data_IF_014369053141
#
_entry.id   IF_014369053141
#
_cell.length_a   1.000
_cell.length_b   1.000
_cell.length_c   1.000
_cell.angle_alpha   90.00
_cell.angle_beta   90.00
_cell.angle_gamma   90.00
#
_symmetry.space_group_name_H-M   'P 1'
#
loop_
_entity.id
_entity.type
_entity.pdbx_description
1 polymer ?
#
# COMPACT_ATOMS: atom_id res chain seq x y z
N UNK A 1 27.71 42.30 29.36
CA UNK A 1 26.32 42.09 29.05
C UNK A 1 26.45 41.53 27.66
N UNK A 2 26.74 40.27 27.02
CA UNK A 2 26.84 39.86 26.07
C UNK A 2 25.48 39.05 25.85
N UNK A 3 24.81 39.00 24.86
CA UNK A 3 23.76 38.68 24.17
C UNK A 3 24.20 37.33 23.76
N UNK A 4 24.19 36.38 23.90
CA UNK A 4 23.88 35.31 23.12
C UNK A 4 23.59 35.09 22.28
N UNK A 5 23.60 35.07 21.02
CA UNK A 5 22.39 34.78 19.83
C UNK A 5 22.14 32.69 19.69
N UNK A 6 21.31 32.73 19.71
CA UNK A 6 21.01 31.35 19.40
C UNK A 6 20.61 31.28 18.39
N UNK A 7 21.40 29.86 17.78
CA UNK A 7 21.89 30.26 16.36
C UNK A 7 20.31 29.48 15.73
N UNK A 8 19.88 30.25 14.60
CA UNK A 8 18.86 29.72 13.55
C UNK A 8 19.13 28.20 13.37
N UNK A 9 18.17 27.21 13.90
CA UNK A 9 17.48 26.23 13.43
C UNK A 9 16.69 25.83 11.87
N UNK A 10 17.90 25.87 10.96
CA UNK A 10 16.76 26.00 9.64
C UNK A 10 15.79 24.67 9.93
N UNK A 11 14.83 25.39 9.36
CA UNK A 11 13.80 24.00 9.20
C UNK A 11 14.45 22.93 8.35
N UNK A 12 14.61 21.88 9.23
CA UNK A 12 14.75 20.38 8.36
C UNK A 12 14.08 20.68 7.38
N UNK A 13 14.46 20.56 5.74
CA UNK A 13 13.80 20.22 4.35
C UNK A 13 13.25 19.37 4.58
N UNK A 14 12.21 18.90 4.11
CA UNK A 14 11.61 17.43 4.02
C UNK A 14 12.63 16.83 3.03
N UNK A 15 13.25 15.57 3.10
CA UNK A 15 14.15 14.86 2.17
C UNK A 15 13.60 15.02 1.11
N UNK A 16 13.98 15.38 0.01
CA UNK A 16 13.86 15.23 -1.77
C UNK A 16 13.26 13.99 -1.95
N UNK A 17 11.97 13.80 -2.76
CA UNK A 17 11.75 12.20 -3.20
C UNK A 17 12.13 12.40 -4.80
N UNK A 18 13.01 11.11 -4.70
CA UNK A 18 13.19 11.15 -6.36
C UNK A 18 12.19 10.05 -7.38
N UNK A 19 11.74 10.12 -8.79
CA UNK A 19 11.03 9.20 -8.98
C UNK A 19 12.12 8.82 -10.38
N UNK A 20 11.76 8.03 -10.26
CA UNK A 20 12.49 6.93 -11.78
C UNK A 20 11.64 6.33 -12.99
N UNK A 21 12.06 5.85 -13.49
CA UNK A 21 11.18 4.95 -14.47
C UNK A 21 11.17 5.42 -16.34
N UNK A 22 10.86 4.80 -16.80
CA UNK A 22 10.95 4.40 -18.68
C UNK A 22 9.33 4.79 -18.59
N UNK A 23 8.83 5.88 -19.54
CA UNK A 23 7.88 6.01 -19.92
C UNK A 23 7.65 6.37 -21.72
N UNK A 24 6.02 5.48 -21.66
CA UNK A 24 6.10 5.93 -23.03
C UNK A 24 5.21 7.73 -23.49
N UNK A 25 5.47 8.43 -24.32
CA UNK A 25 5.47 9.78 -24.63
C UNK A 25 3.85 10.30 -24.40
N UNK A 26 3.20 8.98 -24.28
CA UNK A 26 1.38 9.68 -24.08
C UNK A 26 1.03 10.36 -23.05
N UNK A 27 1.84 10.73 -21.54
CA UNK A 27 0.66 11.48 -20.81
C UNK A 27 2.10 12.56 -20.27
N UNK A 28 1.64 13.49 -20.15
CA UNK A 28 1.98 14.40 -19.27
C UNK A 28 2.22 14.35 -17.75
N UNK A 29 3.24 13.55 -17.40
CA UNK A 29 3.96 12.60 -16.10
C UNK A 29 4.41 13.77 -15.38
N UNK A 30 5.39 14.81 -15.87
CA UNK A 30 6.10 15.69 -15.72
C UNK A 30 4.80 16.56 -14.66
N UNK A 31 3.85 17.02 -15.41
CA UNK A 31 2.77 17.73 -14.83
C UNK A 31 1.94 16.96 -14.19
N UNK A 32 1.85 15.78 -13.98
CA UNK A 32 1.38 14.76 -13.06
C UNK A 32 2.40 15.00 -11.52
N UNK A 33 3.09 14.70 -12.13
CA UNK A 33 4.30 15.09 -10.44
C UNK A 33 4.33 16.08 -9.97
N UNK A 34 4.47 16.89 -10.68
CA UNK A 34 4.23 18.20 -10.32
C UNK A 34 2.86 18.78 -9.08
N UNK A 35 1.56 17.86 -9.80
CA UNK A 35 0.41 17.98 -8.91
C UNK A 35 0.53 16.88 -7.67
N UNK A 36 1.24 16.61 -7.41
CA UNK A 36 2.00 15.20 -6.60
C UNK A 36 3.15 15.96 -5.67
N UNK A 37 3.17 17.43 -5.93
CA UNK A 37 4.69 18.09 -5.14
C UNK A 37 5.76 17.07 -5.29
N UNK A 38 5.95 16.51 -6.55
CA UNK A 38 7.13 15.87 -7.00
C UNK A 38 8.27 16.56 -7.92
N UNK A 39 9.39 16.31 -8.25
CA UNK A 39 10.10 16.68 -9.24
C UNK A 39 9.66 15.81 -10.47
N UNK A 40 10.24 16.62 -11.57
CA UNK A 40 10.34 15.72 -12.69
C UNK A 40 10.81 14.25 -12.65
N UNK A 41 10.54 12.95 -12.76
CA UNK A 41 11.32 11.96 -13.04
C UNK A 41 12.38 11.72 -14.03
N UNK A 42 13.36 11.05 -13.66
CA UNK A 42 14.34 10.80 -13.87
C UNK A 42 14.58 9.13 -14.78
N UNK A 43 14.99 9.32 -16.10
CA UNK A 43 15.10 7.91 -16.91
C UNK A 43 16.31 7.12 -15.98
N UNK A 44 17.13 8.12 -15.86
CA UNK A 44 18.65 7.05 -14.76
C UNK A 44 18.46 6.41 -13.56
N UNK A 45 19.07 5.59 -13.26
CA UNK A 45 18.52 4.44 -12.39
C UNK A 45 19.63 5.52 -11.20
N UNK A 46 19.12 5.24 -9.59
CA UNK A 46 19.94 5.66 -8.85
C UNK A 46 21.17 5.12 -8.84
N UNK A 47 21.72 5.81 -8.52
CA UNK A 47 23.74 5.86 -8.26
C UNK A 47 23.85 4.51 -7.21
N UNK A 48 24.45 3.39 -6.90
CA UNK A 48 24.65 2.80 -5.89
C UNK A 48 25.43 3.29 -4.94
N UNK A 49 26.20 5.07 -4.83
CA UNK A 49 27.08 5.28 -4.26
C UNK A 49 26.38 6.84 -3.65
N UNK A 50 25.33 6.70 -2.97
CA UNK A 50 25.06 8.10 -2.61
C UNK A 50 23.59 8.36 -2.55
N UNK A 51 22.57 7.59 -2.69
CA UNK A 51 21.04 8.15 -2.75
C UNK A 51 20.89 8.62 -1.24
N UNK A 52 20.92 9.78 -0.96
CA UNK A 52 20.22 10.19 0.40
C UNK A 52 18.52 10.33 0.31
N UNK A 53 18.56 10.34 -0.84
CA UNK A 53 16.56 10.53 -1.65
C UNK A 53 16.18 9.25 -1.80
N UNK A 54 14.86 8.77 -0.92
CA UNK A 54 14.50 7.99 -1.23
C UNK A 54 13.72 7.89 -2.60
N UNK A 55 13.90 6.89 -3.33
CA UNK A 55 13.26 6.64 -4.63
C UNK A 55 12.00 6.04 -4.80
N UNK A 56 11.32 6.27 -5.85
CA UNK A 56 10.03 5.76 -6.35
C UNK A 56 10.66 4.72 -7.62
N UNK A 57 10.07 3.94 -8.30
CA UNK A 57 10.46 3.00 -9.24
C UNK A 57 9.05 3.83 -10.23
N UNK A 58 8.90 4.57 -11.24
CA UNK A 58 7.61 4.39 -12.46
C UNK A 58 7.60 3.58 -13.38
N UNK A 59 6.46 2.77 -13.53
CA UNK A 59 6.38 1.82 -14.90
C UNK A 59 4.97 1.31 -15.17
N UNK A 60 4.71 0.78 -16.19
CA UNK A 60 3.42 0.17 -16.48
C UNK A 60 3.37 -0.60 -17.67
N UNK A 61 2.73 -1.44 -17.88
CA UNK A 61 1.39 -1.86 -16.90
C UNK A 61 2.77 -2.70 -15.83
N UNK A 62 2.12 -2.83 -14.65
CA UNK A 62 3.15 -3.86 -13.05
C UNK A 62 3.19 -5.05 -13.61
N UNK A 63 4.73 -5.79 -13.35
CA UNK A 63 4.88 -6.80 -13.45
C UNK A 63 5.21 -7.22 -12.05
N UNK A 64 5.59 -8.94 -11.70
CA UNK A 64 6.26 -9.13 -10.88
C UNK A 64 7.32 -8.70 -11.00
N UNK A 65 8.29 -8.75 -11.77
CA UNK A 65 9.62 -8.15 -11.93
C UNK A 65 9.88 -6.99 -11.40
N UNK A 66 8.74 -5.87 -12.18
CA UNK A 66 9.01 -4.71 -11.55
C UNK A 66 8.82 -4.34 -10.20
N UNK A 67 7.75 -4.96 -9.74
CA UNK A 67 7.28 -4.70 -8.20
C UNK A 67 8.54 -5.41 -7.30
N UNK A 68 8.80 -6.60 -7.54
CA UNK A 68 9.86 -6.99 -6.83
C UNK A 68 11.57 -6.57 -6.89
N UNK A 69 11.60 -5.78 -7.70
CA UNK A 69 12.92 -4.92 -7.67
C UNK A 69 12.48 -3.40 -7.28
N UNK A 70 11.24 -2.75 -7.46
CA UNK A 70 10.65 -1.82 -6.75
C UNK A 70 10.94 -1.48 -5.39
N UNK A 71 10.79 -3.12 -5.15
CA UNK A 71 10.65 -3.17 -2.83
C UNK A 71 12.06 -3.36 -2.77
N UNK A 72 12.69 -3.81 -3.44
CA UNK A 72 14.52 -3.85 -2.71
C UNK A 72 15.14 -2.57 -2.75
N UNK A 73 16.06 -2.16 -1.93
CA UNK A 73 16.72 -1.00 -1.70
C UNK A 73 17.18 -0.89 -2.79
N UNK A 74 18.17 0.48 -3.81
CA UNK A 74 17.21 1.27 -3.07
C UNK A 74 16.44 2.01 -3.47
N UNK A 75 15.06 1.29 -3.95
CA UNK A 75 13.96 1.47 -3.89
C UNK A 75 13.18 1.65 -2.48
N UNK A 76 12.02 2.27 -2.47
CA UNK A 76 11.25 2.75 -1.66
C UNK A 76 9.91 1.99 -1.97
N UNK A 77 9.69 1.97 -2.83
CA UNK A 77 8.62 1.15 -3.72
C UNK A 77 8.32 1.62 -5.37
N UNK A 78 6.75 1.71 -5.99
CA UNK A 78 6.23 1.37 -6.80
C UNK A 78 5.10 2.03 -7.05
N UNK A 79 5.26 3.01 -8.28
CA UNK A 79 4.07 3.83 -8.36
C UNK A 79 3.72 3.20 -10.46
N UNK A 80 2.45 2.47 -10.23
CA UNK A 80 2.31 1.89 -11.77
C UNK A 80 1.54 3.25 -12.81
N UNK A 81 2.14 3.30 -14.01
CA UNK A 81 1.53 4.14 -14.65
C UNK A 81 0.40 3.48 -15.28
N UNK A 82 -1.11 3.63 -14.70
CA UNK A 82 -2.30 3.04 -15.80
C UNK A 82 -2.33 3.97 -16.86
N UNK A 83 -4.04 3.73 -17.19
CA UNK A 83 -4.61 4.11 -18.63
C UNK A 83 -4.49 5.62 -18.68
N UNK A 84 -4.49 6.68 -17.46
CA UNK A 84 -5.03 8.07 -16.97
C UNK A 84 -3.68 8.22 -16.77
N UNK A 85 -2.30 7.60 -16.33
CA UNK A 85 -0.59 7.51 -16.06
C UNK A 85 -0.98 7.55 -14.30
N UNK A 86 -0.80 8.52 -13.72
CA UNK A 86 -0.40 8.61 -12.25
C UNK A 86 -1.63 9.36 -11.45
N UNK A 87 -2.98 9.63 -12.37
CA UNK A 87 -4.17 9.72 -11.48
C UNK A 87 -4.57 8.82 -10.29
N UNK A 88 -5.21 9.13 -9.32
CA UNK A 88 -5.73 8.68 -8.57
C UNK A 88 -4.57 8.50 -7.59
N UNK A 89 -3.83 8.66 -7.63
CA UNK A 89 -2.18 8.46 -6.66
C UNK A 89 -2.57 9.13 -5.34
N UNK A 90 -2.82 8.69 -4.37
CA UNK A 90 -2.82 9.13 -2.47
C UNK A 90 -1.31 10.57 -2.74
N UNK A 91 -1.70 10.93 -1.86
CA UNK A 91 -0.93 11.56 -1.45
C UNK A 91 -0.06 11.22 -0.18
N UNK A 92 -0.35 10.11 0.58
CA UNK A 92 -0.09 9.25 1.12
C UNK A 92 1.08 8.19 0.75
N UNK A 93 1.05 7.81 -0.30
CA UNK A 93 1.82 7.01 -1.15
C UNK A 93 3.58 8.05 -0.87
N UNK A 94 3.73 9.58 -1.04
CA UNK A 94 5.20 10.48 -0.99
C UNK A 94 4.60 10.30 0.04
N UNK A 95 3.87 10.53 1.40
CA UNK A 95 4.27 11.17 2.69
C UNK A 95 5.03 9.62 3.42
N UNK A 96 4.61 8.60 2.82
CA UNK A 96 5.13 7.02 3.54
C UNK A 96 6.64 7.49 3.16
N UNK A 97 7.25 7.94 2.23
CA UNK A 97 8.69 7.42 1.41
C UNK A 97 9.12 8.60 2.10
N UNK A 98 8.43 9.44 2.07
CA UNK A 98 9.41 10.38 2.95
C UNK A 98 9.81 10.38 4.57
N UNK A 99 8.73 9.64 5.18
CA UNK A 99 8.95 9.06 6.73
C UNK A 99 10.03 8.49 6.05
N UNK A 100 10.73 7.96 5.03
CA UNK A 100 11.59 6.56 5.26
C UNK A 100 10.56 4.92 5.03
N UNK A 101 9.56 4.97 4.51
CA UNK A 101 8.57 3.66 4.95
C UNK A 101 8.93 3.28 3.33
N UNK A 102 7.85 2.38 3.17
CA UNK A 102 7.93 2.23 1.75
C UNK A 102 6.69 2.05 1.02
N UNK A 103 6.12 1.79 -0.28
CA UNK A 103 4.82 2.54 -0.59
C UNK A 103 4.90 1.24 -2.01
N UNK A 104 3.29 0.82 -2.29
CA UNK A 104 2.85 0.07 -3.77
C UNK A 104 1.70 0.98 -4.03
N UNK A 105 1.71 1.25 -5.17
CA UNK A 105 0.31 2.07 -5.92
C UNK A 105 0.55 0.97 -7.25
N UNK A 106 -1.05 0.48 -7.21
CA UNK A 106 -0.96 -0.30 -8.20
C UNK A 106 -2.94 -0.38 -8.90
N UNK A 107 -3.07 -0.14 -10.03
CA UNK A 107 -4.37 -0.22 -10.71
C UNK A 107 -4.98 -1.42 -10.08
N UNK A 108 -6.46 -1.50 -10.23
CA UNK A 108 -7.22 -2.31 -10.32
C UNK A 108 -6.86 -3.95 -10.88
N UNK A 109 -6.80 -4.02 -11.97
CA UNK A 109 -6.43 -4.68 -13.16
C UNK A 109 -4.93 -5.76 -12.29
N UNK A 110 -4.07 -5.12 -12.32
CA UNK A 110 -2.81 -5.28 -12.21
C UNK A 110 -2.87 -6.17 -10.79
N UNK A 111 -3.34 -5.18 -9.80
CA UNK A 111 -3.48 -6.03 -8.48
C UNK A 111 -4.24 -7.39 -8.49
N UNK A 112 -5.07 -7.71 -9.40
CA UNK A 112 -5.47 -9.02 -9.58
C UNK A 112 -4.82 -9.62 -10.33
N UNK A 113 -3.51 -9.44 -11.25
CA UNK A 113 -2.60 -10.13 -12.00
C UNK A 113 -1.58 -10.91 -11.22
N UNK A 114 -1.31 -10.08 -10.53
CA UNK A 114 0.48 -10.60 -9.28
C UNK A 114 -0.02 -11.22 -8.05
N UNK A 115 0.86 -12.06 -8.02
CA UNK A 115 0.89 -12.45 -6.32
C UNK A 115 1.17 -11.32 -5.19
N UNK A 116 0.49 -9.87 -5.26
CA UNK A 116 0.55 -8.88 -4.12
C UNK A 116 1.08 -9.15 -2.67
N UNK A 117 -0.21 -10.28 -2.27
CA UNK A 117 0.52 -10.41 -1.27
C UNK A 117 1.91 -11.19 -0.75
N UNK A 118 2.01 -11.62 -1.41
CA UNK A 118 3.28 -12.48 -1.49
C UNK A 118 4.29 -11.89 -1.27
N UNK A 119 4.53 -10.71 -2.78
CA UNK A 119 5.62 -9.96 -2.85
C UNK A 119 5.64 -8.54 -1.82
N UNK A 120 4.87 -8.24 -0.99
CA UNK A 120 4.76 -7.10 -0.14
C UNK A 120 5.22 -7.80 1.07
N UNK A 121 4.90 -9.49 1.55
CA UNK A 121 5.07 -9.85 3.09
C UNK A 121 6.70 -9.87 2.67
N UNK A 122 7.45 -10.11 1.65
CA UNK A 122 8.90 -10.68 1.73
C UNK A 122 9.35 -9.33 1.71
N UNK A 123 9.02 -8.22 1.00
CA UNK A 123 9.37 -6.99 1.23
C UNK A 123 9.05 -6.63 2.53
N UNK A 124 8.10 -6.81 3.40
CA UNK A 124 7.98 -6.48 4.89
C UNK A 124 9.28 -6.87 5.70
N UNK A 125 9.38 -8.22 5.53
CA UNK A 125 10.28 -9.09 6.40
C UNK A 125 11.38 -8.76 6.04
N UNK A 126 12.23 -8.61 4.97
CA UNK A 126 13.48 -8.01 4.85
C UNK A 126 13.84 -6.93 5.04
N UNK A 127 12.76 -5.81 4.95
CA UNK A 127 13.23 -4.24 4.92
C UNK A 127 13.62 -4.33 6.51
N UNK A 128 12.36 -4.60 7.68
CA UNK A 128 12.20 -5.23 9.20
C UNK A 128 12.63 -5.51 9.74
N UNK A 129 13.65 -6.80 9.15
CA UNK A 129 14.40 -8.11 9.70
C UNK A 129 13.22 -8.89 10.43
N UNK A 130 11.87 -8.71 10.08
CA UNK A 130 11.27 -9.66 11.09
C UNK A 130 11.56 -10.99 11.03
N UNK A 131 11.45 -11.43 12.28
CA UNK A 131 11.58 -12.99 12.52
C UNK A 131 11.16 -13.86 11.90
N UNK A 132 11.19 -15.06 11.48
CA UNK A 132 10.19 -15.78 11.03
C UNK A 132 9.49 -16.24 12.18
N UNK A 133 8.16 -16.72 12.34
CA UNK A 133 7.05 -17.16 13.26
C UNK A 133 5.76 -16.25 13.34
N UNK A 134 4.62 -16.83 14.22
CA UNK A 134 3.55 -15.89 14.19
C UNK A 134 3.12 -15.37 13.94
N UNK A 135 3.67 -14.63 14.42
CA UNK A 135 3.44 -12.74 13.91
C UNK A 135 3.79 -12.44 12.12
N UNK A 136 4.89 -12.97 11.67
CA UNK A 136 4.82 -12.67 10.57
C UNK A 136 3.73 -13.42 9.50
N UNK A 137 3.46 -14.32 10.43
CA UNK A 137 1.82 -15.00 10.03
C UNK A 137 0.69 -14.67 9.83
N UNK A 138 0.92 -14.41 10.83
CA UNK A 138 -0.60 -13.23 11.14
C UNK A 138 -0.54 -11.93 10.71
N UNK A 139 0.31 -11.26 10.43
CA UNK A 139 0.59 -10.11 9.74
C UNK A 139 0.27 -10.45 7.74
N UNK A 140 0.88 -11.61 7.88
CA UNK A 140 0.36 -11.93 5.84
C UNK A 140 -1.26 -11.93 5.57
N UNK A 141 -2.03 -13.03 6.79
CA UNK A 141 -3.03 -13.15 6.83
C UNK A 141 -3.81 -11.83 6.62
N UNK A 142 -3.29 -10.66 7.48
CA UNK A 142 -4.18 -9.43 7.87
C UNK A 142 -4.00 -8.85 6.74
N UNK A 143 -2.99 -9.32 6.16
CA UNK A 143 -2.75 -8.01 4.72
C UNK A 143 -3.14 -8.85 4.02
N UNK A 144 -3.25 -10.20 2.95
CA UNK A 144 -4.22 -10.53 2.37
C UNK A 144 -5.71 -10.32 2.94
N UNK A 145 -6.23 -10.77 3.54
CA UNK A 145 -7.63 -10.16 3.77
C UNK A 145 -7.83 -8.84 3.75
N UNK A 146 -7.25 -7.67 4.38
CA UNK A 146 -7.16 -6.32 4.28
C UNK A 146 -6.89 -5.69 2.61
N UNK A 147 -6.15 -6.50 1.47
CA UNK A 147 -5.84 -6.58 0.48
C UNK A 147 -7.56 -6.92 -0.81
N UNK A 148 -7.67 -8.08 -0.46
CA UNK A 148 -9.21 -8.81 -1.10
C UNK A 148 -9.79 -7.69 -0.27
N UNK A 149 -10.17 -7.35 0.96
CA UNK A 149 -11.28 -6.30 0.79
C UNK A 149 -10.88 -4.84 -0.22
N UNK A 150 -9.79 -4.87 0.05
CA UNK A 150 -9.97 -3.17 -0.76
C UNK A 150 -9.98 -3.56 -2.46
N UNK A 151 -9.88 -4.41 -2.98
CA UNK A 151 -10.00 -5.15 -4.56
C UNK A 151 -10.90 -5.39 -4.71
N UNK A 152 -11.63 -6.14 -4.11
CA UNK A 152 -13.27 -6.75 -4.10
C UNK A 152 -14.46 -5.93 -3.72
N UNK A 153 -14.06 -5.24 -2.47
CA UNK A 153 -15.78 -4.89 -2.18
C UNK A 153 -15.46 -3.77 -2.26
N UNK A 154 -13.98 -2.68 -2.10
CA UNK A 154 -13.32 -1.61 -2.24
C UNK A 154 -13.65 -1.24 -4.02
N UNK A 155 -12.60 -1.24 -4.36
CA UNK A 155 -12.30 -1.27 -5.73
C UNK A 155 -13.29 -1.57 -6.52
N UNK A 156 -13.54 -2.94 -6.74
CA UNK A 156 -14.46 -3.32 -7.50
C UNK A 156 -16.35 -3.12 -7.13
N UNK A 157 -16.69 -3.50 -5.96
CA UNK A 157 -17.84 -3.30 -5.06
C UNK A 157 -18.27 -4.36 -5.64
N UNK A 158 -18.23 -5.60 -5.30
CA UNK A 158 -18.50 -6.60 -5.58
C UNK A 158 -19.04 -6.90 -3.93
N UNK A 159 -20.22 -7.53 -4.04
CA UNK A 159 -21.27 -7.71 -2.82
C UNK A 159 -20.34 -9.19 -2.12
N UNK A 160 -20.46 -8.96 -0.88
CA UNK A 160 -20.04 -10.40 0.16
C UNK A 160 -20.79 -11.27 0.01
N UNK A 161 -22.02 -11.03 -0.21
CA UNK A 161 -23.04 -12.45 -0.10
C UNK A 161 -22.96 -13.46 -1.52
N UNK A 162 -22.27 -12.82 -2.53
CA UNK A 162 -22.22 -13.63 -3.62
C UNK A 162 -20.92 -14.72 -3.14
N UNK A 163 -19.95 -14.65 -2.52
CA UNK A 163 -19.47 -15.46 -2.39
C UNK A 163 -20.13 -16.50 -1.12
N UNK A 164 -21.28 -16.40 -0.55
CA UNK A 164 -21.48 -17.12 0.54
C UNK A 164 -22.21 -18.67 0.25
N UNK A 165 -22.10 -18.88 -1.06
CA UNK A 165 -22.96 -20.03 -1.77
C UNK A 165 -22.14 -20.52 -2.89
N UNK A 166 -22.19 -21.92 -3.00
CA UNK A 166 -21.29 -22.78 -3.94
C UNK A 166 -21.46 -22.11 -5.51
N UNK A 167 -22.95 -22.08 -5.70
CA UNK A 167 -23.00 -21.34 -6.88
C UNK A 167 -23.00 -19.75 -7.07
N UNK A 168 -22.86 -19.08 -5.94
CA UNK A 168 -22.60 -17.76 -6.16
C UNK A 168 -20.70 -17.58 -6.37
N UNK A 169 -20.47 -18.41 -6.50
CA UNK A 169 -18.72 -18.58 -7.22
C UNK A 169 -18.65 -18.06 -8.39
N UNK A 170 -19.53 -19.09 -9.41
CA UNK A 170 -19.65 -18.42 -11.00
C UNK A 170 -20.39 -16.73 -10.87
N UNK A 171 -21.40 -16.81 -10.14
CA UNK A 171 -21.45 -15.45 -10.28
C UNK A 171 -20.63 -13.97 -9.95
N UNK A 172 -19.83 -14.73 -8.64
CA UNK A 172 -18.80 -14.07 -8.33
C UNK A 172 -17.87 -13.96 -9.21
N UNK A 173 -17.19 -15.06 -10.18
CA UNK A 173 -16.53 -14.68 -11.03
C UNK A 173 -17.01 -14.28 -12.20
N UNK A 174 -18.15 -13.96 -12.58
CA UNK A 174 -18.81 -13.07 -13.57
C UNK A 174 -18.23 -11.69 -13.37
N UNK A 175 -19.12 -11.04 -12.18
CA UNK A 175 -19.07 -9.88 -11.77
C UNK A 175 -17.93 -9.28 -11.83
N UNK A 176 -16.69 -10.10 -11.31
CA UNK A 176 -15.58 -9.47 -11.14
C UNK A 176 -14.77 -9.35 -12.17
N UNK A 177 -14.90 -10.18 -13.49
CA UNK A 177 -14.58 -9.81 -14.79
C UNK A 177 -15.44 -8.92 -15.96
N UNK A 178 -16.87 -8.92 -15.74
CA UNK A 178 -17.42 -7.71 -15.99
C UNK A 178 -16.79 -5.98 -15.14
N UNK A 179 -16.54 -5.86 -13.45
CA UNK A 179 -15.74 -4.95 -13.28
C UNK A 179 -15.01 -4.88 -13.71
N UNK A 180 -13.68 -5.72 -13.79
CA UNK A 180 -12.33 -5.36 -14.40
C UNK A 180 -12.36 -4.60 -16.19
N UNK A 181 -13.45 -5.10 -16.77
CA UNK A 181 -13.96 -4.74 -18.05
C UNK A 181 -14.38 -3.26 -18.21
N UNK A 182 -14.94 -2.52 -16.73
CA UNK A 182 -15.59 -1.32 -16.84
C UNK A 182 -13.98 -0.61 -16.76
N UNK A 183 -13.72 0.46 -17.76
CA UNK A 183 -12.40 1.21 -17.54
C UNK A 183 -12.13 2.12 -16.00
N UNK A 184 -13.56 2.25 -15.58
CA UNK A 184 -13.41 3.49 -14.63
C UNK A 184 -12.66 2.60 -13.21
N UNK A 185 -13.41 1.12 -12.90
CA UNK A 185 -13.08 0.41 -11.96
C UNK A 185 -11.50 -0.41 -12.22
N UNK A 186 -11.91 -0.49 -13.28
CA UNK A 186 -10.28 -1.49 -13.51
C UNK A 186 -8.93 -0.85 -13.31
N UNK A 187 -9.16 1.03 -13.49
CA UNK A 187 -8.33 1.99 -13.15
C UNK A 187 -8.12 2.54 -12.08
N UNK A 188 -9.10 2.28 -11.08
CA UNK A 188 -9.18 2.66 -9.46
C UNK A 188 -7.90 1.96 -8.76
N UNK A 189 -7.17 2.62 -7.95
CA UNK A 189 -6.11 2.50 -6.97
C UNK A 189 -6.33 1.17 -5.99
N UNK A 190 -5.28 0.41 -5.95
CA UNK A 190 -5.00 -0.24 -4.62
C UNK A 190 -3.40 0.40 -3.87
N UNK A 191 -3.97 1.09 -2.93
CA UNK A 191 -2.69 1.97 -2.19
C UNK A 191 -1.93 0.96 -1.13
N UNK A 192 -0.91 0.20 -1.07
CA UNK A 192 -0.03 -0.34 0.62
C UNK A 192 0.93 0.55 0.99
N UNK A 193 1.32 0.70 1.82
CA UNK A 193 1.90 1.49 2.47
C UNK A 193 2.63 0.97 4.12
N UNK A 194 3.74 0.98 4.14
CA UNK A 194 4.63 0.37 5.36
C UNK A 194 5.74 1.09 5.75
N UNK A 195 5.16 1.41 7.39
CA UNK A 195 5.96 2.24 7.88
C UNK A 195 6.52 2.06 9.30
N UNK A 196 7.64 2.05 9.46
CA UNK A 196 8.03 1.81 10.82
C UNK A 196 8.67 2.87 11.32
N UNK A 197 8.10 3.87 12.76
CA UNK A 197 8.49 5.18 12.98
C UNK A 197 9.09 5.01 14.19
N UNK A 198 9.12 3.82 14.79
CA UNK A 198 9.24 3.59 16.31
C UNK A 198 9.94 2.06 16.31
N UNK A 199 10.84 1.97 17.32
CA UNK A 199 11.33 0.51 17.30
C UNK A 199 10.38 -0.14 18.37
N UNK A 200 10.40 -1.65 18.04
CA UNK A 200 8.68 -2.74 18.40
C UNK A 200 7.51 -2.31 17.51
N UNK A 201 7.35 -1.27 16.47
CA UNK A 201 6.37 -1.98 16.00
C UNK A 201 6.57 -1.20 14.55
N UNK A 202 5.36 -1.67 13.58
CA UNK A 202 5.49 -1.14 12.05
C UNK A 202 3.76 -0.68 12.26
N UNK A 203 3.51 0.50 10.98
CA UNK A 203 2.11 0.51 10.21
C UNK A 203 2.04 -0.36 9.01
N UNK A 204 1.21 -0.69 8.82
CA UNK A 204 0.35 -1.41 7.36
C UNK A 204 -0.84 -1.02 6.93
N UNK A 205 -0.68 0.26 6.31
CA UNK A 205 -2.15 0.86 5.86
C UNK A 205 -2.38 0.31 4.11
N UNK A 206 -3.90 -0.35 4.06
CA UNK A 206 -4.43 -0.60 2.61
C UNK A 206 -5.05 0.20 2.23
N UNK A 207 -5.32 1.15 1.12
CA UNK A 207 -6.38 2.26 0.74
C UNK A 207 -7.02 1.56 -0.78
N UNK A 208 -7.73 1.55 -1.13
CA UNK A 208 -8.52 1.78 -2.05
C UNK A 208 -9.59 2.81 -2.33
N UNK A 209 -9.98 2.81 -3.51
CA UNK A 209 -10.93 4.34 -4.31
C UNK A 209 -12.18 3.67 -4.30
N UNK A 210 -12.54 2.73 -3.47
CA UNK A 210 -14.30 2.43 -3.60
C UNK A 210 -15.20 3.50 -2.42
N UNK A 211 -16.65 3.15 -2.37
CA UNK A 211 -17.32 4.23 -1.21
C UNK A 211 -17.03 4.31 -0.10
N UNK A 212 -15.84 3.12 0.65
CA UNK A 212 -15.42 3.24 1.72
C UNK A 212 -16.86 2.09 2.73
N UNK A 213 -16.14 2.02 4.16
CA UNK A 213 -16.95 1.16 4.76
C UNK A 213 -16.76 1.70 5.98
N UNK A 214 -17.71 1.45 7.35
CA UNK A 214 -17.90 1.78 8.39
C UNK A 214 -17.19 0.93 9.31
N UNK A 215 -15.92 1.16 10.00
CA UNK A 215 -15.38 0.34 10.63
C UNK A 215 -16.04 -0.39 11.95
N UNK A 216 -16.57 0.97 12.50
CA UNK A 216 -16.85 0.19 13.69
C UNK A 216 -18.36 -0.50 13.61
N UNK A 217 -19.25 -0.13 12.60
CA UNK A 217 -20.52 -0.72 12.22
C UNK A 217 -20.19 -2.07 12.03
N UNK A 218 -19.09 -2.10 10.81
CA UNK A 218 -18.55 -4.12 10.39
C UNK A 218 -18.13 -4.71 11.74
N UNK A 219 -17.14 -4.46 12.69
CA UNK A 219 -17.19 -4.72 13.99
C UNK A 219 -18.06 -5.39 14.91
N UNK A 220 -19.16 -4.41 15.02
CA UNK A 220 -20.48 -4.65 15.83
C UNK A 220 -21.10 -5.86 14.46
N UNK A 221 -21.14 -5.78 13.34
CA UNK A 221 -22.03 -6.72 12.95
C UNK A 221 -21.54 -8.13 12.75
N UNK A 222 -20.07 -8.37 12.86
CA UNK A 222 -18.89 -9.36 13.13
C UNK A 222 -19.36 -9.79 14.14
N UNK A 223 -19.37 -9.53 15.70
CA UNK A 223 -19.47 -9.57 16.40
C UNK A 223 -21.10 -10.40 17.17
N UNK A 224 -21.96 -9.97 16.08
CA UNK A 224 -23.54 -10.53 16.36
C UNK A 224 -23.53 -11.96 15.76
N UNK A 225 -22.91 -11.94 14.53
CA UNK A 225 -22.93 -12.57 13.37
C UNK A 225 -22.34 -14.47 14.10
N UNK A 226 -23.20 -15.37 14.01
CA UNK A 226 -22.94 -16.68 14.18
C UNK A 226 -22.18 -17.28 13.09
N UNK A 227 -20.86 -16.80 12.74
CA UNK A 227 -19.21 -16.90 12.40
C UNK A 227 -19.32 -18.09 11.11
N UNK A 228 -20.19 -18.00 9.75
CA UNK A 228 -19.77 -18.44 9.10
C UNK A 228 -19.26 -17.63 7.45
N UNK A 229 -19.22 -16.02 7.70
CA UNK A 229 -19.09 -15.37 6.79
C UNK A 229 -18.49 -13.84 7.47
N UNK A 230 -17.62 -13.12 7.00
CA UNK A 230 -17.00 -11.48 7.57
C UNK A 230 -15.89 -12.36 8.92
N UNK A 231 -15.08 -13.48 8.85
CA UNK A 231 -14.15 -13.61 10.18
C UNK A 231 -12.72 -12.55 9.40
N UNK A 232 -12.78 -11.81 8.41
CA UNK A 232 -11.25 -11.02 7.98
C UNK A 232 -11.44 -10.14 8.74
N UNK A 233 -12.27 -9.44 9.08
CA UNK A 233 -11.55 -7.92 9.98
C UNK A 233 -11.38 -8.47 11.41
N UNK A 234 -12.45 -9.61 11.94
CA UNK A 234 -12.34 -10.25 13.48
C UNK A 234 -10.95 -10.68 13.87
N UNK A 235 -10.30 -11.47 12.37
CA UNK A 235 -9.09 -11.80 12.51
C UNK A 235 -7.69 -10.60 12.75
N UNK A 236 -8.26 -9.62 11.68
CA UNK A 236 -7.20 -8.27 12.26
C UNK A 236 -7.36 -7.87 13.08
N UNK A 237 -8.67 -7.73 13.61
CA UNK A 237 -8.27 -6.93 15.18
C UNK A 237 -7.46 -8.15 16.42
N UNK A 238 -7.28 -9.52 16.10
CA UNK A 238 -6.84 -10.36 17.19
C UNK A 238 -5.11 -10.02 17.23
N UNK A 239 -5.12 -9.86 16.01
CA UNK A 239 -3.44 -10.40 15.03
C UNK A 239 -3.20 -8.56 15.37
N UNK A 240 -3.91 -7.49 15.45
CA UNK A 240 -3.20 -6.02 15.61
C UNK A 240 -2.90 -5.26 16.42
N UNK A 241 -2.15 -4.91 16.96
CA UNK A 241 -2.15 -3.99 18.52
C UNK A 241 -2.83 -2.92 17.80
N UNK A 242 -3.65 -2.16 16.95
CA UNK A 242 -4.35 -1.53 16.60
C UNK A 242 -4.59 -1.65 15.16
N UNK A 243 -6.13 -0.86 14.96
CA UNK A 243 -6.79 -0.70 13.64
C UNK A 243 -7.67 0.46 13.46
N UNK A 244 -7.72 0.91 12.86
CA UNK A 244 -8.34 2.44 12.40
C UNK A 244 -8.17 2.59 10.88
N UNK A 245 -9.69 3.30 10.53
CA UNK A 245 -10.16 3.73 9.24
C UNK A 245 -9.91 4.81 8.95
N UNK A 246 -9.38 5.59 7.87
CA UNK A 246 -8.99 6.66 7.42
C UNK A 246 -10.05 7.05 5.97
N UNK A 247 -9.94 7.90 5.35
CA UNK A 247 -10.49 8.54 4.68
C UNK A 247 -11.93 8.54 4.29
N UNK A 248 -12.52 8.23 4.93
CA UNK A 248 -14.01 8.03 5.13
C UNK A 248 -14.32 6.24 4.93
N UNK A 249 -13.40 5.43 5.68
CA UNK A 249 -13.16 3.79 5.72
C UNK A 249 -12.67 3.41 4.26
N UNK A 250 -11.39 4.36 3.52
CA UNK A 250 -11.13 3.76 1.93
C UNK A 250 -9.56 3.26 2.39
N UNK A 251 -9.30 3.47 3.82
CA UNK A 251 -8.10 3.17 4.25
C UNK A 251 -8.10 2.38 5.45
N UNK A 252 -7.58 1.36 5.51
CA UNK A 252 -7.55 0.30 6.32
C UNK A 252 -6.20 0.40 7.01
N UNK A 253 -5.64 1.04 8.91
CA UNK A 253 -4.26 1.24 9.21
C UNK A 253 -4.64 -0.14 10.36
N UNK A 254 -3.40 -0.84 10.19
CA UNK A 254 -2.93 -1.92 11.01
C UNK A 254 -1.83 -1.81 11.50
N UNK A 255 -1.47 -1.94 12.80
CA UNK A 255 0.00 -1.28 13.74
C UNK A 255 0.42 -2.71 13.86
N UNK A 256 1.32 -3.57 13.85
CA UNK A 256 2.32 -4.65 14.31
C UNK A 256 2.92 -4.90 15.09
N UNK A 257 3.07 -5.17 16.68
CA UNK A 257 4.36 -5.15 16.72
C UNK A 257 5.21 -5.70 16.21
N UNK A 258 6.30 -5.47 16.20
CA UNK A 258 7.61 -5.78 15.40
C UNK A 258 8.99 -6.33 16.46
N UNK A 259 9.51 -7.18 16.05
CA UNK A 259 10.60 -7.78 16.72
C UNK A 259 11.86 -8.06 15.72
N UNK A 260 13.12 -7.04 16.09
CA UNK A 260 13.93 -7.37 14.88
C UNK A 260 14.46 -9.09 15.25
N UNK A 261 15.05 -9.74 14.39
CA UNK A 261 15.80 -10.76 13.83
C UNK A 261 17.12 -10.85 15.13
N UNK A 262 17.46 -9.69 14.85
CA UNK A 262 19.02 -9.01 15.29
C UNK A 262 19.01 -8.95 16.21
N UNK A 263 18.57 -9.43 17.45
CA UNK A 263 18.50 -8.86 19.16
C UNK A 263 18.34 -10.44 19.51
N UNK A 264 18.49 -11.49 18.99
CA UNK A 264 18.98 -12.68 20.01
C UNK A 264 20.09 -13.50 19.55
N UNK A 265 20.68 -12.74 19.56
CA UNK A 265 22.56 -13.56 19.33
C UNK A 265 23.36 -13.42 20.67
#
# INVERSE_FOLDING_TARGET
MTSTACPDVKPNAAPGLRLVGSMNRMWDVDRQCAALGLAPHSTSPPDDAGAEEPTLLLAGPATIETIRHSLTPPYAGFLEIGSDGLTGIGQRCIETVRAGGMTLSLTATSACTVPLVELIAVAIRRRLALATGENAELMEICLAEAVSNAIIHGNLEIPNHLRATPKGFDTFRQVMRERLSDPVMASRRIEIHVLARQPGSFTLAVSDQGPGFDLAAQIKKEARADARSGRGLGLIRRACATIESEDGGRTLVMTFPWESATEGS
#
